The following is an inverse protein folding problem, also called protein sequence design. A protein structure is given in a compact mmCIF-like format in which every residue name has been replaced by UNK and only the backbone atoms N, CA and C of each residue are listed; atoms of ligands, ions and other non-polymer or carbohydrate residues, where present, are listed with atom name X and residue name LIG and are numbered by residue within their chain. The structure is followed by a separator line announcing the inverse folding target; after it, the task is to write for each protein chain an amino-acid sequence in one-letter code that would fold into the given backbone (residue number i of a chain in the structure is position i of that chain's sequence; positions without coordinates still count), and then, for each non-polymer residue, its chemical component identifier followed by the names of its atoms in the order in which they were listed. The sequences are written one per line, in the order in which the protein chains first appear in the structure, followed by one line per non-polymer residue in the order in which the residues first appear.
data_IF_684941647765
#
_entry.id   IF_684941647765
#
_cell.length_a   1.000
_cell.length_b   1.000
_cell.length_c   1.000
_cell.angle_alpha   90.00
_cell.angle_beta   90.00
_cell.angle_gamma   90.00
#
_symmetry.space_group_name_H-M   'P 1'
#
loop_
_entity.id
_entity.type
_entity.pdbx_description
1 polymer ?
#
# COMPACT_ATOMS: atom_id res chain seq x y z
N UNK A 1 0.75 15.49 56.82
CA UNK A 1 0.73 16.77 55.76
C UNK A 1 -0.10 16.22 54.55
N UNK A 2 -0.92 17.40 54.16
CA UNK A 2 -2.33 17.32 54.03
C UNK A 2 -2.43 17.12 52.37
N UNK A 3 -3.43 15.87 52.13
CA UNK A 3 -4.07 15.61 50.97
C UNK A 3 -4.98 16.25 50.44
N UNK A 4 -5.09 17.11 49.42
CA UNK A 4 -6.00 17.82 49.42
C UNK A 4 -6.50 17.42 47.76
N UNK A 5 -7.46 16.41 47.36
CA UNK A 5 -8.29 16.12 46.16
C UNK A 5 -9.11 17.27 45.47
N UNK A 6 -8.94 17.91 44.36
CA UNK A 6 -10.51 18.80 44.08
C UNK A 6 -10.58 17.83 43.36
N UNK A 7 -12.32 17.68 43.49
CA UNK A 7 -13.29 17.17 42.40
C UNK A 7 -13.99 18.42 42.12
N UNK A 8 -14.19 18.72 40.79
CA UNK A 8 -15.57 19.77 40.21
C UNK A 8 -16.38 18.98 39.54
N UNK A 9 -17.57 18.71 40.12
CA UNK A 9 -18.47 18.86 39.35
C UNK A 9 -18.56 19.71 38.26
N UNK A 10 -19.82 19.90 36.75
CA UNK A 10 -20.78 18.83 36.32
C UNK A 10 -21.69 19.42 35.61
N UNK A 11 -22.37 18.56 34.64
CA UNK A 11 -23.95 18.92 34.10
C UNK A 11 -23.60 19.97 32.88
N UNK A 12 -24.06 19.37 31.83
CA UNK A 12 -25.42 19.78 31.22
C UNK A 12 -25.39 18.82 29.72
N UNK A 13 -26.89 18.54 30.03
CA UNK A 13 -27.47 17.59 29.14
C UNK A 13 -27.87 18.46 27.79
N UNK A 14 -28.04 18.04 26.61
CA UNK A 14 -29.65 18.54 25.48
C UNK A 14 -29.43 17.68 24.79
N UNK A 15 -30.85 16.78 24.58
CA UNK A 15 -31.10 15.81 23.52
C UNK A 15 -31.96 16.46 22.42
N UNK A 16 -32.38 16.16 21.35
CA UNK A 16 -33.28 16.86 20.09
C UNK A 16 -32.46 16.92 19.25
N UNK A 17 -32.97 16.21 17.29
CA UNK A 17 -33.79 15.40 17.59
C UNK A 17 -34.03 14.44 16.01
N UNK A 18 -34.93 13.57 15.94
CA UNK A 18 -35.08 13.26 14.53
C UNK A 18 -35.51 14.07 13.66
N UNK A 19 -35.30 14.20 11.98
CA UNK A 19 -36.60 14.56 11.00
C UNK A 19 -35.59 13.61 9.70
N UNK A 20 -36.11 12.77 9.39
CA UNK A 20 -36.82 11.89 8.16
C UNK A 20 -37.60 12.85 6.95
N UNK A 21 -36.84 12.44 6.16
CA UNK A 21 -37.83 13.30 5.23
C UNK A 21 -36.79 12.98 3.70
N UNK A 22 -37.71 11.24 3.06
CA UNK A 22 -38.00 11.04 2.10
C UNK A 22 -38.95 11.72 1.48
N UNK A 23 -38.95 12.00 -0.14
CA UNK A 23 -39.62 11.12 -1.05
C UNK A 23 -39.08 11.42 -2.78
N UNK A 24 -39.22 10.88 -3.62
CA UNK A 24 -39.90 10.85 -4.80
C UNK A 24 -38.77 10.86 -5.64
N UNK A 25 -38.38 9.13 -6.57
CA UNK A 25 -39.61 8.95 -7.71
C UNK A 25 -39.39 9.34 -9.17
N UNK A 26 -38.82 8.95 -9.87
CA UNK A 26 -38.70 9.20 -11.44
C UNK A 26 -38.28 8.37 -12.02
N UNK A 27 -38.66 7.20 -12.26
CA UNK A 27 -38.08 5.80 -13.78
C UNK A 27 -38.54 6.64 -14.91
N UNK A 28 -37.30 6.39 -15.67
CA UNK A 28 -37.15 6.76 -17.23
C UNK A 28 -36.93 5.45 -18.35
N UNK A 29 -38.07 4.85 -18.40
CA UNK A 29 -37.96 3.76 -19.56
C UNK A 29 -37.77 4.47 -20.89
N UNK A 30 -36.43 3.91 -21.26
CA UNK A 30 -35.83 4.41 -23.19
C UNK A 30 -35.76 2.59 -23.61
N UNK A 31 -37.31 2.75 -24.62
CA UNK A 31 -36.37 1.26 -25.41
C UNK A 31 -36.21 1.84 -26.85
N UNK A 32 -35.62 1.07 -27.64
CA UNK A 32 -35.07 1.59 -29.34
C UNK A 32 -33.67 0.98 -29.16
N UNK A 33 -33.36 0.27 -30.47
CA UNK A 33 -34.36 -0.83 -30.99
C UNK A 33 -33.24 -1.71 -31.75
N UNK A 34 -33.35 -2.51 -32.25
CA UNK A 34 -32.41 -3.42 -33.05
C UNK A 34 -32.06 -2.98 -34.27
N UNK A 35 -31.17 -3.08 -34.62
CA UNK A 35 -30.71 -3.46 -36.45
C UNK A 35 -29.73 -4.31 -36.90
N UNK A 36 -30.19 -5.53 -36.99
CA UNK A 36 -29.03 -6.04 -37.48
C UNK A 36 -29.28 -5.75 -39.45
N UNK A 37 -28.23 -5.92 -39.79
CA UNK A 37 -27.81 -5.48 -40.93
C UNK A 37 -26.72 -6.71 -41.29
N UNK A 38 -26.28 -7.55 -41.94
CA UNK A 38 -25.50 -8.54 -42.32
C UNK A 38 -25.61 -8.65 -43.97
N UNK A 39 -24.82 -9.18 -44.74
CA UNK A 39 -23.67 -8.91 -44.85
C UNK A 39 -23.64 -8.31 -46.72
N UNK A 40 -22.74 -7.60 -47.14
CA UNK A 40 -22.61 -7.98 -48.69
C UNK A 40 -21.18 -7.68 -48.95
N UNK A 41 -20.86 -8.59 -49.38
CA UNK A 41 -19.63 -9.12 -49.81
C UNK A 41 -19.18 -8.04 -51.40
N UNK A 42 -18.31 -7.33 -51.07
CA UNK A 42 -17.36 -6.83 -52.43
C UNK A 42 -16.44 -5.98 -52.06
N UNK A 43 -14.73 -6.81 -51.83
CA UNK A 43 -13.19 -6.31 -52.43
C UNK A 43 -13.89 -5.19 -53.24
N UNK A 44 -12.57 -4.17 -53.62
CA UNK A 44 -11.30 -4.01 -52.58
C UNK A 44 -10.62 -2.76 -52.52
N UNK A 45 -9.17 -2.50 -52.01
CA UNK A 45 -8.43 -1.54 -52.64
C UNK A 45 -8.24 -0.63 -50.78
N UNK A 46 -7.00 -0.53 -50.36
CA UNK A 46 -6.03 -0.06 -49.75
C UNK A 46 -6.64 1.64 -49.29
N UNK A 47 -6.88 2.05 -48.26
CA UNK A 47 -7.14 3.51 -48.06
C UNK A 47 -6.42 3.51 -46.10
N UNK A 48 -5.32 4.08 -45.77
CA UNK A 48 -4.71 4.66 -44.80
C UNK A 48 -5.89 4.61 -44.00
N UNK A 49 -5.50 4.09 -42.68
CA UNK A 49 -5.55 4.62 -40.89
C UNK A 49 -4.63 3.78 -40.12
N UNK A 50 -3.90 4.44 -39.99
CA UNK A 50 -3.41 4.05 -38.41
C UNK A 50 -4.19 4.17 -37.43
N UNK A 51 -5.45 3.33 -37.28
CA UNK A 51 -5.83 3.22 -35.82
C UNK A 51 -4.67 3.53 -34.89
N UNK A 52 -4.97 4.99 -34.12
CA UNK A 52 -3.85 4.68 -32.94
C UNK A 52 -4.16 3.98 -32.40
N UNK A 53 -2.97 2.92 -31.76
CA UNK A 53 -2.96 1.65 -31.57
C UNK A 53 -2.72 2.68 -30.21
N UNK A 54 -3.52 2.96 -29.16
CA UNK A 54 -3.55 2.77 -27.62
C UNK A 54 -2.30 2.30 -27.16
N UNK A 55 -1.03 2.40 -27.53
CA UNK A 55 0.18 1.18 -27.06
C UNK A 55 -0.34 1.08 -25.74
N UNK A 56 -1.50 0.66 -24.57
CA UNK A 56 -1.30 0.46 -23.48
C UNK A 56 -0.29 -0.65 -23.55
N UNK A 57 0.96 -0.17 -22.94
CA UNK A 57 1.95 -0.59 -22.40
C UNK A 57 0.97 -1.53 -21.10
N UNK A 58 0.57 -2.88 -21.75
CA UNK A 58 0.05 -3.69 -20.41
C UNK A 58 1.61 -4.15 -19.89
N UNK A 59 2.25 -3.24 -19.13
CA UNK A 59 3.48 -3.30 -18.28
C UNK A 59 2.65 -4.32 -16.58
N UNK A 60 3.14 -5.64 -16.98
CA UNK A 60 3.05 -6.22 -15.70
C UNK A 60 2.92 -5.49 -14.16
N UNK A 61 3.63 -4.28 -14.42
CA UNK A 61 3.75 -3.33 -13.47
C UNK A 61 2.60 -2.41 -13.49
N UNK A 62 2.21 -2.05 -12.03
CA UNK A 62 1.45 -0.68 -11.58
C UNK A 62 1.67 0.85 -11.78
N UNK A 63 1.34 1.43 -12.57
CA UNK A 63 1.21 2.78 -12.20
C UNK A 63 1.00 3.60 -11.35
N UNK A 64 1.61 4.64 -11.03
CA UNK A 64 1.27 5.70 -9.88
C UNK A 64 0.86 7.41 -10.03
N UNK A 65 0.02 7.60 -11.26
CA UNK A 65 -0.85 8.02 -11.68
C UNK A 65 -2.30 7.92 -11.07
N UNK A 66 -3.14 8.70 -11.40
CA UNK A 66 -4.26 8.77 -10.55
C UNK A 66 -5.31 7.78 -11.01
N UNK A 67 -5.07 7.06 -12.24
CA UNK A 67 -6.01 5.76 -12.65
C UNK A 67 -5.23 4.90 -12.38
N UNK A 68 -3.54 4.56 -12.06
CA UNK A 68 -2.65 4.00 -11.10
C UNK A 68 -2.85 3.31 -10.16
N UNK A 69 -3.20 4.26 -9.37
CA UNK A 69 -3.34 4.15 -7.93
C UNK A 69 -5.12 3.54 -7.91
N UNK A 70 -5.93 4.21 -8.74
CA UNK A 70 -7.22 3.61 -8.42
C UNK A 70 -7.41 2.23 -9.13
N UNK A 71 -6.56 1.76 -9.81
CA UNK A 71 -6.50 0.71 -9.98
C UNK A 71 -5.90 -0.26 -9.14
N UNK A 72 -4.80 -0.26 -8.56
CA UNK A 72 -4.11 -0.85 -7.41
C UNK A 72 -5.06 -1.15 -6.00
N UNK A 73 -6.13 0.26 -5.96
CA UNK A 73 -6.78 -0.33 -5.13
C UNK A 73 -8.15 -1.10 -5.04
N UNK A 74 -9.24 -1.01 -6.65
CA UNK A 74 -9.78 -1.43 -6.76
C UNK A 74 -9.43 -3.09 -6.92
N UNK A 75 -7.77 -3.33 -7.48
CA UNK A 75 -8.01 -4.76 -7.47
C UNK A 75 -7.21 -5.37 -6.15
N UNK A 76 -6.31 -4.39 -5.35
CA UNK A 76 -6.04 -5.13 -3.94
C UNK A 76 -4.59 -6.17 -4.62
N UNK A 77 -3.88 -5.04 -5.57
CA UNK A 77 -2.62 -5.68 -6.12
C UNK A 77 -2.11 -4.59 -6.95
N UNK A 78 -0.52 -4.50 -6.36
CA UNK A 78 0.50 -3.80 -6.26
C UNK A 78 1.66 -4.62 -7.17
N UNK A 79 1.90 -4.10 -8.61
CA UNK A 79 3.88 -5.00 -8.89
C UNK A 79 4.84 -3.38 -9.10
N UNK A 80 5.62 -3.37 -8.86
CA UNK A 80 6.97 -2.52 -8.48
C UNK A 80 8.14 -2.94 -9.57
N UNK A 81 8.77 -2.34 -10.28
CA UNK A 81 9.85 -2.45 -10.90
C UNK A 81 10.59 -2.10 -10.44
N UNK A 82 11.89 -2.97 -9.46
CA UNK A 82 12.94 -2.54 -9.20
C UNK A 82 14.55 -2.79 -9.47
N UNK A 83 13.79 -3.71 -10.17
CA UNK A 83 14.87 -4.72 -10.99
C UNK A 83 16.83 -4.53 -11.03
N UNK A 84 16.65 -2.84 -11.76
CA UNK A 84 17.81 -2.10 -11.51
C UNK A 84 18.03 -1.37 -10.34
N UNK A 85 17.80 -1.78 -8.99
CA UNK A 85 17.89 -1.21 -7.98
C UNK A 85 17.14 0.02 -7.38
N UNK A 86 16.53 0.78 -8.19
CA UNK A 86 15.48 2.13 -7.83
C UNK A 86 14.71 1.95 -9.00
N UNK A 87 13.05 2.50 -8.28
CA UNK A 87 12.09 3.01 -8.71
C UNK A 87 11.95 3.97 -9.64
N UNK A 88 11.78 4.67 -10.41
CA UNK A 88 12.15 5.42 -11.52
C UNK A 88 10.52 6.36 -11.91
N UNK A 89 10.67 7.99 -11.88
CA UNK A 89 9.01 8.38 -11.91
C UNK A 89 8.58 7.63 -13.11
N UNK A 90 9.13 7.77 -14.43
CA UNK A 90 8.94 7.76 -15.41
C UNK A 90 8.30 6.53 -15.76
N UNK A 91 9.05 5.13 -15.20
CA UNK A 91 8.65 4.24 -15.10
C UNK A 91 7.23 3.50 -14.90
N UNK A 92 6.34 4.58 -13.62
CA UNK A 92 5.38 4.55 -13.13
C UNK A 92 4.16 6.02 -13.85
N UNK A 93 4.39 6.12 -14.31
CA UNK A 93 3.82 7.23 -14.87
C UNK A 93 4.31 8.45 -14.10
N UNK A 94 4.48 8.68 -13.23
CA UNK A 94 5.04 10.29 -12.47
C UNK A 94 5.54 11.34 -13.16
N UNK A 95 5.03 12.18 -12.91
CA UNK A 95 6.37 13.49 -13.71
C UNK A 95 7.26 13.65 -12.83
N UNK A 96 8.32 14.51 -13.31
CA UNK A 96 9.75 14.36 -12.59
C UNK A 96 9.25 15.46 -11.54
N UNK A 97 8.71 16.58 -11.71
CA UNK A 97 8.17 17.45 -10.26
C UNK A 97 6.97 17.21 -9.43
N UNK A 98 6.26 16.24 -10.00
CA UNK A 98 5.60 15.19 -8.32
C UNK A 98 6.20 14.78 -7.54
N UNK A 99 5.55 15.10 -5.89
CA UNK A 99 5.60 14.28 -5.09
C UNK A 99 5.22 12.78 -5.43
N UNK A 100 5.59 11.36 -4.45
CA UNK A 100 5.10 10.04 -5.04
C UNK A 100 3.46 10.34 -4.18
N UNK A 101 2.98 9.52 -4.90
CA UNK A 101 1.56 9.23 -3.83
C UNK A 101 1.51 8.36 -3.02
N UNK A 102 0.62 8.49 -2.11
CA UNK A 102 0.49 7.44 -0.65
C UNK A 102 -0.77 6.96 -1.42
N UNK A 103 -1.20 5.43 -1.41
CA UNK A 103 -2.03 4.68 -1.47
C UNK A 103 -2.27 3.93 0.02
N UNK A 104 -3.55 3.99 0.05
CA UNK A 104 -4.28 3.57 1.58
C UNK A 104 -5.74 2.87 0.85
N UNK A 105 -6.11 1.36 0.93
CA UNK A 105 -7.35 0.92 1.10
C UNK A 105 -8.56 1.89 1.46
N UNK A 106 -8.12 2.21 2.38
CA UNK A 106 -9.33 3.09 3.43
C UNK A 106 -10.21 1.73 3.85
N UNK A 107 -9.21 0.34 4.59
CA UNK A 107 -10.63 -0.70 4.77
C UNK A 107 -11.42 -1.46 3.77
N UNK A 108 -10.71 -0.84 2.32
CA UNK A 108 -11.12 -1.99 1.31
C UNK A 108 -10.88 -3.12 1.31
N UNK A 109 -9.98 -3.41 2.10
CA UNK A 109 -8.78 -4.71 1.82
C UNK A 109 -7.35 -4.60 2.14
N UNK A 110 -7.09 -5.53 2.01
CA UNK A 110 -5.02 -5.08 1.52
C UNK A 110 -5.11 -5.51 0.31
N UNK A 111 -3.88 -4.66 0.09
CA UNK A 111 -3.15 -4.96 -1.16
C UNK A 111 -2.06 -6.11 -1.67
N UNK A 112 -1.83 -6.98 -2.24
CA UNK A 112 -0.75 -7.77 -2.60
C UNK A 112 0.43 -6.76 -3.12
N UNK A 113 1.32 -6.36 -2.38
CA UNK A 113 2.44 -5.77 -3.13
C UNK A 113 3.65 -6.68 -3.16
N UNK A 114 4.30 -6.47 -4.30
CA UNK A 114 5.33 -7.42 -4.95
C UNK A 114 6.05 -5.83 -5.73
N UNK A 115 7.48 -6.45 -5.25
CA UNK A 115 8.52 -5.23 -5.47
C UNK A 115 9.17 -6.23 -6.33
N UNK A 116 9.56 -6.11 -7.51
CA UNK A 116 10.98 -6.89 -8.17
C UNK A 116 11.90 -6.22 -8.05
N UNK A 117 13.35 -7.02 -7.21
CA UNK A 117 14.51 -6.46 -6.50
C UNK A 117 15.61 -7.14 -7.50
N UNK A 118 16.73 -6.43 -7.74
CA UNK A 118 18.16 -7.04 -8.53
C UNK A 118 18.01 -8.73 -8.33
N UNK A 119 17.69 -9.10 -7.06
CA UNK A 119 17.83 -10.43 -6.60
C UNK A 119 16.07 -10.64 -6.27
N UNK A 120 15.57 -11.41 -6.72
CA UNK A 120 14.42 -12.15 -6.08
C UNK A 120 13.27 -10.77 -6.19
N UNK A 121 12.42 -11.21 -5.28
CA UNK A 121 11.23 -10.22 -5.35
C UNK A 121 10.91 -10.01 -3.62
N UNK A 122 10.81 -8.75 -3.13
CA UNK A 122 9.83 -8.13 -1.60
C UNK A 122 8.27 -8.33 -1.62
N UNK A 123 7.82 -8.88 -0.95
CA UNK A 123 6.29 -9.14 -1.22
C UNK A 123 5.89 -8.86 0.08
N UNK A 124 4.67 -8.57 0.67
CA UNK A 124 4.06 -8.43 1.83
C UNK A 124 2.20 -8.03 1.72
N UNK A 125 1.34 -8.48 2.15
CA UNK A 125 0.10 -7.79 2.30
C UNK A 125 -0.26 -6.66 2.98
N UNK A 126 -0.66 -5.15 2.64
CA UNK A 126 -0.68 -4.15 3.14
C UNK A 126 -1.51 -3.30 3.15
N UNK A 127 -2.16 -2.17 3.91
CA UNK A 127 -3.47 -1.43 3.15
C UNK A 127 -2.61 -0.14 3.06
N UNK A 128 -1.42 0.09 3.07
CA UNK A 128 -0.83 1.43 3.11
C UNK A 128 0.22 1.61 2.68
N UNK A 129 0.68 2.34 1.14
CA UNK A 129 2.16 2.19 0.41
C UNK A 129 2.64 3.79 0.44
N UNK A 130 3.64 3.98 1.08
CA UNK A 130 3.87 5.38 0.53
C UNK A 130 5.54 5.11 -0.37
N UNK A 131 5.60 6.36 -1.31
CA UNK A 131 6.45 6.43 -2.25
C UNK A 131 6.99 7.81 -1.98
N UNK A 132 8.52 7.93 -0.67
CA UNK A 132 9.17 8.38 -0.45
C UNK A 132 9.92 9.51 -1.79
N UNK A 133 10.06 10.79 -2.23
CA UNK A 133 10.44 11.36 -3.43
C UNK A 133 10.38 12.51 -3.06
N UNK A 134 11.14 13.37 -4.46
CA UNK A 134 10.86 14.89 -4.36
C UNK A 134 10.66 15.76 -5.62
N UNK A 135 9.74 16.82 -5.36
CA UNK A 135 10.06 17.45 -6.96
C UNK A 135 11.08 17.32 -7.83
N UNK A 136 12.32 17.24 -7.36
CA UNK A 136 13.73 17.45 -8.01
C UNK A 136 14.95 16.33 -7.84
N UNK A 137 13.98 14.79 -8.08
CA UNK A 137 14.11 13.70 -8.08
C UNK A 137 13.78 12.86 -9.12
N UNK A 138 14.34 12.16 -9.80
CA UNK A 138 13.71 11.48 -11.15
C UNK A 138 12.84 10.50 -10.31
N UNK A 139 13.60 9.40 -9.11
CA UNK A 139 13.39 7.91 -8.51
C UNK A 139 12.54 8.76 -7.14
N UNK A 140 12.37 7.36 -6.85
CA UNK A 140 11.86 7.23 -5.35
C UNK A 140 13.11 7.10 -4.30
N UNK A 141 13.58 7.68 -3.38
CA UNK A 141 14.15 7.10 -2.49
C UNK A 141 14.06 6.22 -1.71
N UNK A 142 12.92 5.73 -1.12
CA UNK A 142 11.86 4.70 -0.37
C UNK A 142 10.41 4.12 -0.74
N UNK A 143 10.25 2.94 -0.74
CA UNK A 143 8.89 2.55 -1.12
C UNK A 143 8.70 1.95 0.68
N UNK A 144 7.79 2.89 1.26
CA UNK A 144 7.49 2.13 2.57
C UNK A 144 5.91 1.66 2.64
N UNK A 145 5.56 0.30 2.94
CA UNK A 145 4.80 -0.66 3.66
C UNK A 145 4.47 -0.66 4.88
N UNK A 146 3.09 -1.17 5.05
CA UNK A 146 2.73 -1.57 6.90
C UNK A 146 2.16 -3.20 7.18
N UNK A 147 3.08 -3.91 7.66
CA UNK A 147 2.58 -5.26 7.82
C UNK A 147 1.47 -5.24 9.15
N UNK A 148 0.59 -5.78 9.10
CA UNK A 148 -0.33 -5.85 10.42
C UNK A 148 0.16 -7.37 10.73
N UNK A 149 -0.40 -7.40 12.14
CA UNK A 149 -0.31 -8.54 13.12
C UNK A 149 -1.31 -8.86 13.54
N UNK A 150 -2.47 -9.39 13.69
CA UNK A 150 -3.62 -9.78 14.89
C UNK A 150 -3.06 -10.74 15.85
N UNK A 151 -2.26 -11.18 16.23
CA UNK A 151 -1.25 -11.50 17.56
C UNK A 151 0.06 -11.34 17.49
N UNK A 152 0.77 -11.75 18.74
CA UNK A 152 2.38 -11.53 18.86
C UNK A 152 3.07 -12.72 18.04
N UNK A 153 2.32 -13.40 17.87
CA UNK A 153 3.40 -15.41 17.12
C UNK A 153 2.81 -14.84 15.75
N UNK A 154 2.07 -14.30 15.17
CA UNK A 154 2.24 -13.77 14.10
C UNK A 154 2.89 -12.56 13.47
N UNK A 155 2.96 -11.69 14.63
CA UNK A 155 3.83 -10.99 14.33
C UNK A 155 5.42 -11.45 14.44
N UNK A 156 6.00 -12.28 15.40
CA UNK A 156 6.88 -12.69 15.58
C UNK A 156 7.31 -13.67 14.13
N UNK A 157 6.08 -14.23 13.73
CA UNK A 157 6.65 -14.87 12.47
C UNK A 157 7.13 -14.17 11.00
N UNK A 158 6.53 -13.22 11.27
CA UNK A 158 6.32 -11.86 10.01
C UNK A 158 8.32 -11.29 10.26
N UNK A 159 8.78 -11.26 11.25
CA UNK A 159 9.80 -11.19 11.31
C UNK A 159 11.38 -11.48 10.99
N UNK A 160 10.42 -12.83 11.22
CA UNK A 160 11.64 -13.97 11.22
C UNK A 160 11.34 -13.98 9.79
N UNK A 161 10.41 -14.31 8.88
CA UNK A 161 10.27 -14.31 7.70
C UNK A 161 10.89 -13.33 6.72
N UNK A 162 10.92 -12.18 7.53
CA UNK A 162 12.13 -10.71 6.70
C UNK A 162 12.90 -11.18 6.95
N UNK A 163 13.63 -12.09 8.22
CA UNK A 163 15.29 -12.36 7.92
C UNK A 163 15.67 -13.13 7.41
N UNK A 164 15.13 -14.21 7.19
CA UNK A 164 15.16 -15.82 6.41
C UNK A 164 15.15 -14.62 4.49
N UNK A 165 14.22 -14.31 4.09
CA UNK A 165 13.83 -13.65 2.87
C UNK A 165 14.49 -12.36 2.33
N UNK A 166 15.34 -11.31 3.39
CA UNK A 166 15.80 -10.26 3.05
C UNK A 166 16.96 -10.57 3.40
N UNK A 167 17.76 -11.57 4.72
CA UNK A 167 18.76 -11.30 5.02
C UNK A 167 18.77 -9.88 6.06
N UNK A 168 17.64 -9.83 6.73
CA UNK A 168 17.69 -9.12 8.11
C UNK A 168 18.70 -9.56 9.30
N UNK A 169 19.26 -8.93 9.85
CA UNK A 169 20.02 -9.22 10.98
C UNK A 169 18.94 -10.06 11.95
N UNK A 170 19.90 -11.55 11.88
CA UNK A 170 19.11 -12.40 12.74
C UNK A 170 19.19 -12.11 14.15
N UNK A 171 20.10 -12.02 14.69
CA UNK A 171 20.67 -11.82 16.05
C UNK A 171 20.13 -10.76 16.74
N UNK A 172 19.75 -9.42 16.19
CA UNK A 172 19.48 -8.29 16.41
C UNK A 172 17.68 -9.19 16.45
N UNK A 173 17.03 -9.02 15.03
CA UNK A 173 16.02 -9.73 15.78
C UNK A 173 15.38 -10.23 16.85
N UNK A 174 16.26 -11.59 16.84
CA UNK A 174 15.58 -12.67 18.36
C UNK A 174 15.92 -11.64 19.61
N UNK A 175 17.08 -11.21 19.59
CA UNK A 175 17.24 -10.45 20.81
C UNK A 175 15.94 -9.69 21.05
N UNK A 176 15.54 -8.96 20.27
CA UNK A 176 14.47 -8.31 20.48
C UNK A 176 13.35 -8.84 20.65
N UNK A 177 13.24 -10.01 20.27
CA UNK A 177 11.64 -10.82 20.09
C UNK A 177 11.56 -11.31 21.12
N UNK A 178 13.10 -11.71 22.05
CA UNK A 178 13.02 -12.25 23.19
C UNK A 178 12.55 -11.54 24.34
N UNK A 179 13.47 -10.20 24.35
CA UNK A 179 13.31 -9.20 25.43
C UNK A 179 11.53 -8.63 25.31
N UNK A 180 10.86 -9.00 23.99
CA UNK A 180 9.76 -8.51 24.11
C UNK A 180 8.50 -9.31 24.90
N UNK A 181 9.01 -10.88 24.57
CA UNK A 181 8.23 -11.71 25.31
C UNK A 181 8.74 -12.08 26.55
N UNK A 182 9.45 -11.75 27.19
CA UNK A 182 9.72 -11.10 28.29
C UNK A 182 8.56 -10.15 29.23
N UNK A 183 8.49 -9.46 28.04
CA UNK A 183 7.38 -8.57 29.10
C UNK A 183 5.84 -8.53 27.60
N UNK A 184 5.34 -9.25 27.57
CA UNK A 184 4.26 -9.10 26.21
C UNK A 184 3.08 -8.27 26.25
N UNK A 185 3.13 -7.67 28.10
CA UNK A 185 1.70 -6.18 27.90
C UNK A 185 2.58 -4.79 27.70
N UNK A 186 3.89 -5.10 27.63
CA UNK A 186 4.82 -3.77 27.30
C UNK A 186 4.59 -3.46 25.81
N UNK A 187 5.60 -2.25 25.99
CA UNK A 187 5.31 -1.26 24.06
C UNK A 187 6.99 -1.12 24.00
N UNK A 188 7.35 -1.51 22.95
CA UNK A 188 8.14 -1.70 22.03
C UNK A 188 9.20 -1.43 20.97
N UNK A 189 9.90 -0.46 20.89
CA UNK A 189 9.99 0.04 19.40
C UNK A 189 11.28 -0.14 18.99
N UNK A 190 11.60 -0.56 17.90
CA UNK A 190 12.87 -0.84 17.11
C UNK A 190 13.12 -1.14 15.92
N UNK A 191 14.26 -0.19 15.22
CA UNK A 191 14.54 -0.58 13.89
C UNK A 191 16.05 -1.29 13.91
N UNK A 192 15.60 -2.81 13.05
CA UNK A 192 16.32 -3.88 12.90
C UNK A 192 17.44 -3.31 12.09
N UNK A 193 18.59 -3.82 11.90
CA UNK A 193 19.69 -3.81 10.95
C UNK A 193 19.29 -3.88 9.28
N UNK A 194 19.00 -3.56 8.65
CA UNK A 194 18.71 -4.14 7.30
C UNK A 194 19.30 -4.82 7.11
N UNK A 195 18.22 -5.93 5.77
CA UNK A 195 19.57 -6.64 5.20
C UNK A 195 19.48 -6.05 3.56
N UNK A 196 19.84 -6.87 2.73
CA UNK A 196 20.41 -6.65 1.56
C UNK A 196 20.27 -8.02 0.25
N UNK A 197 19.52 -8.85 0.70
CA UNK A 197 19.79 -10.18 -0.24
C UNK A 197 19.30 -10.26 -1.35
N UNK A 198 18.33 -8.95 -1.36
CA UNK A 198 17.47 -8.67 -2.33
C UNK A 198 18.04 -7.72 -3.70
N UNK A 199 19.06 -7.53 -3.45
CA UNK A 199 19.99 -5.91 -3.44
C UNK A 199 19.80 -4.63 -3.39
N UNK A 200 18.24 -4.84 -2.58
CA UNK A 200 17.43 -3.36 -2.01
C UNK A 200 17.64 -3.32 -0.51
N UNK A 201 18.19 -2.32 0.03
CA UNK A 201 18.45 -1.97 1.93
C UNK A 201 16.82 -2.61 1.83
N UNK A 202 16.72 -3.54 2.82
CA UNK A 202 14.97 -3.82 3.38
C UNK A 202 15.08 -3.67 4.97
N UNK A 203 14.46 -2.73 5.41
CA UNK A 203 14.79 -2.59 7.18
C UNK A 203 13.35 -2.82 7.84
N UNK A 204 12.71 -3.53 8.96
CA UNK A 204 12.27 -3.55 9.67
C UNK A 204 12.18 -2.84 10.82
N UNK A 205 11.32 -1.48 10.77
CA UNK A 205 10.93 -0.72 11.95
C UNK A 205 9.60 -1.27 12.71
N UNK A 206 10.01 -2.13 14.08
CA UNK A 206 8.92 -2.77 15.05
C UNK A 206 8.40 -2.00 15.63
N UNK A 207 7.18 -2.14 15.65
CA UNK A 207 6.01 -1.40 16.50
C UNK A 207 5.34 -2.50 17.32
N UNK A 208 5.62 -2.71 18.33
CA UNK A 208 4.74 -3.39 19.07
C UNK A 208 4.46 -2.69 20.52
N UNK A 209 3.24 -3.09 21.09
CA UNK A 209 2.22 -2.17 21.91
C UNK A 209 1.38 -3.83 22.08
N UNK A 210 1.54 -4.27 23.43
CA UNK A 210 0.78 -5.42 23.84
C UNK A 210 -0.61 -5.27 24.46
N UNK A 211 -0.81 -3.97 24.23
CA UNK A 211 -2.17 -3.51 25.27
C UNK A 211 -3.16 -3.27 24.26
N UNK A 212 -2.68 -4.08 22.76
CA UNK A 212 -3.81 -3.24 21.35
C UNK A 212 -3.26 -5.38 20.42
N UNK A 213 -4.83 -4.94 20.02
CA UNK A 213 -5.45 -5.92 18.96
C UNK A 213 -4.22 -6.18 17.67
N UNK A 214 -3.73 -4.78 17.60
CA UNK A 214 -3.03 -5.05 16.13
C UNK A 214 -1.31 -4.45 16.36
N UNK A 215 -0.56 -5.41 15.98
CA UNK A 215 0.73 -5.45 15.89
C UNK A 215 1.52 -4.61 14.52
N UNK A 216 2.59 -3.81 14.44
CA UNK A 216 2.56 -2.93 12.81
C UNK A 216 4.43 -3.25 12.95
N UNK A 217 4.55 -4.05 11.62
CA UNK A 217 6.13 -3.73 11.06
C UNK A 217 5.74 -2.38 9.77
N UNK A 218 6.72 -1.29 10.06
CA UNK A 218 7.04 -0.59 9.15
C UNK A 218 8.05 -1.46 8.42
N UNK A 219 7.79 -1.97 7.26
CA UNK A 219 9.14 -2.14 5.83
C UNK A 219 9.63 -0.85 5.10
N UNK A 220 10.54 -0.61 5.18
CA UNK A 220 11.03 0.47 4.50
C UNK A 220 12.24 -0.42 3.30
N UNK A 221 12.19 0.30 1.94
CA UNK A 221 12.63 -0.69 1.27
C UNK A 221 13.15 0.59 -0.18
N UNK A 222 14.82 0.46 -0.16
CA UNK A 222 15.61 1.39 -0.62
C UNK A 222 16.72 0.96 -1.79
N UNK A 223 16.91 1.58 -2.65
CA UNK A 223 18.30 1.57 -3.43
C UNK A 223 19.06 0.99 -2.29
N UNK A 224 19.77 0.04 -2.71
CA UNK A 224 21.32 -0.19 -2.01
C UNK A 224 22.27 0.46 -2.28
N UNK A 225 23.42 0.72 -1.44
CA UNK A 225 24.24 2.07 -1.72
C UNK A 225 25.41 1.13 -2.29
#
# INVERSE_FOLDING_TARGET
MTTTRKAAAGTQRRAAGVVLLLPALAAGLALGGCQLSAPDSATPSSATSPSAGSTVKTSEFSTLDAAGVETIRSTGAARLDMSSGTLVKESVQVTQDSYGPEINTRGAGKINLTIVAPSGEITGETDRIRFNTTDKRPDFSEVTYFLTASSAEEYFALIREGVQRYGIDEASAERWISSTESDPEGKSDFSITSGTATGLDVNYDLRYDGGKDTQVIIVHVRPAA
#
